data_IF_396886729126
#
_entry.id   IF_396886729126
#
_cell.length_a   1.000
_cell.length_b   1.000
_cell.length_c   1.000
_cell.angle_alpha   90.00
_cell.angle_beta   90.00
_cell.angle_gamma   90.00
#
_symmetry.space_group_name_H-M   'P 1'
#
loop_
_entity.id
_entity.type
_entity.pdbx_description
1 polymer ?
#
# COMPACT_ATOMS: atom_id res chain seq x y z
N UNK A 1 14.34 10.56 43.91
CA UNK A 1 13.60 11.83 43.39
C UNK A 1 14.67 12.60 42.95
N UNK A 2 15.89 13.11 43.61
CA UNK A 2 16.75 13.94 42.89
C UNK A 2 17.64 13.61 41.73
N UNK A 3 17.53 12.49 41.63
CA UNK A 3 18.46 11.67 40.47
C UNK A 3 17.39 11.91 38.90
N UNK A 4 16.31 11.84 39.04
CA UNK A 4 15.55 11.70 38.17
C UNK A 4 15.30 12.67 37.35
N UNK A 5 15.02 13.46 38.30
CA UNK A 5 14.70 15.26 38.25
C UNK A 5 15.75 15.35 37.67
N UNK A 6 16.94 15.18 38.07
CA UNK A 6 18.24 15.53 37.02
C UNK A 6 18.50 15.42 36.21
N UNK A 7 18.03 14.24 35.93
CA UNK A 7 18.66 13.70 34.46
C UNK A 7 17.33 14.27 33.20
N UNK A 8 16.26 14.60 33.86
CA UNK A 8 15.24 14.56 32.81
C UNK A 8 15.18 16.46 32.71
N UNK A 9 15.44 16.91 33.61
CA UNK A 9 16.12 18.53 33.64
C UNK A 9 17.43 18.94 32.62
N UNK A 10 18.34 17.83 32.84
CA UNK A 10 19.75 17.83 31.46
C UNK A 10 18.77 17.26 30.52
N UNK A 11 17.96 16.42 30.05
CA UNK A 11 17.25 16.21 28.97
C UNK A 11 16.47 17.59 27.99
N UNK A 12 16.39 18.42 28.80
CA UNK A 12 15.63 19.87 28.63
C UNK A 12 14.31 19.60 28.53
N UNK A 13 13.47 18.89 29.75
CA UNK A 13 12.11 18.86 30.18
C UNK A 13 11.87 19.99 31.26
N UNK A 14 10.76 20.82 31.85
CA UNK A 14 10.63 21.64 32.41
C UNK A 14 10.32 21.16 33.79
N UNK A 15 10.68 21.95 34.24
CA UNK A 15 10.97 21.37 36.21
C UNK A 15 9.45 21.03 36.72
N UNK A 16 8.39 21.79 36.23
CA UNK A 16 7.09 22.05 35.98
C UNK A 16 6.62 20.92 35.65
N UNK A 17 6.26 20.14 34.93
CA UNK A 17 6.31 19.09 33.85
C UNK A 17 6.71 17.70 34.43
N UNK A 18 8.64 17.87 35.13
CA UNK A 18 9.10 16.53 36.07
C UNK A 18 8.32 16.44 37.46
N UNK A 19 8.01 17.87 38.20
CA UNK A 19 7.69 17.61 39.37
C UNK A 19 6.19 16.82 39.67
N UNK A 20 5.14 17.34 38.31
CA UNK A 20 3.98 16.59 38.42
C UNK A 20 3.60 15.13 37.36
N UNK A 21 5.21 14.94 36.63
CA UNK A 21 5.41 13.16 36.29
C UNK A 21 5.53 12.36 37.26
N UNK A 22 6.11 13.13 38.28
CA UNK A 22 6.94 12.29 40.22
C UNK A 22 5.59 12.36 40.75
N UNK A 23 4.75 13.29 41.04
CA UNK A 23 3.32 13.24 41.62
C UNK A 23 2.59 12.10 41.50
N UNK A 24 2.20 12.33 39.78
CA UNK A 24 1.60 10.82 39.17
C UNK A 24 2.27 9.47 39.28
N UNK A 25 3.70 9.37 39.09
CA UNK A 25 3.71 7.76 38.63
C UNK A 25 4.73 7.58 40.22
N UNK A 26 4.94 8.73 41.32
CA UNK A 26 5.42 8.40 42.60
C UNK A 26 6.88 8.60 42.72
N UNK A 27 7.50 8.33 43.57
CA UNK A 27 8.95 8.56 44.03
C UNK A 27 10.10 7.91 43.77
N UNK A 28 9.83 6.40 43.18
CA UNK A 28 11.14 5.96 42.26
C UNK A 28 10.31 5.15 41.01
N UNK A 29 10.33 6.61 40.06
CA UNK A 29 9.50 6.17 39.02
C UNK A 29 10.56 5.99 38.20
N UNK A 30 10.86 5.10 37.14
CA UNK A 30 11.63 5.18 35.77
C UNK A 30 11.83 6.39 34.88
N UNK A 31 13.11 6.38 34.44
CA UNK A 31 12.86 7.53 33.71
C UNK A 31 12.43 7.53 32.45
N UNK A 32 12.17 5.99 31.98
CA UNK A 32 11.45 6.15 31.09
C UNK A 32 9.66 6.39 30.60
N UNK A 33 9.08 5.91 31.96
CA UNK A 33 8.18 5.96 32.37
C UNK A 33 7.82 7.48 32.56
N UNK A 34 8.49 8.10 33.30
CA UNK A 34 8.17 9.85 33.43
C UNK A 34 8.49 10.38 31.90
N UNK A 35 9.53 10.43 31.06
CA UNK A 35 9.58 10.84 29.96
C UNK A 35 8.35 10.41 29.22
N UNK A 36 7.65 9.37 28.96
CA UNK A 36 6.12 9.35 28.48
C UNK A 36 4.87 9.94 28.77
N UNK A 37 4.77 10.37 30.19
CA UNK A 37 3.63 11.11 30.93
C UNK A 37 4.08 12.43 30.18
N UNK A 38 5.20 12.80 30.40
CA UNK A 38 5.72 14.23 30.15
C UNK A 38 5.67 14.50 28.36
N UNK A 39 5.74 13.12 27.29
CA UNK A 39 5.41 13.52 26.13
C UNK A 39 3.60 13.78 26.07
N UNK A 40 3.38 12.34 26.94
CA UNK A 40 1.33 12.35 26.34
C UNK A 40 0.45 14.07 27.75
N UNK A 41 1.13 14.42 27.65
CA UNK A 41 0.87 15.45 29.34
C UNK A 41 1.32 17.34 28.19
N UNK A 42 2.76 16.89 27.39
CA UNK A 42 2.98 18.51 27.54
C UNK A 42 2.25 19.01 26.32
N UNK A 43 1.38 18.49 25.54
CA UNK A 43 0.25 18.95 24.79
C UNK A 43 -0.85 19.21 25.15
N UNK A 44 -1.14 18.74 26.38
CA UNK A 44 -2.51 18.94 27.21
C UNK A 44 -2.48 19.80 28.31
N UNK A 45 -1.18 20.06 28.38
CA UNK A 45 -0.49 21.27 29.71
C UNK A 45 0.12 22.58 29.21
N UNK A 46 0.54 22.40 27.71
CA UNK A 46 0.67 23.89 26.21
C UNK A 46 -0.87 24.01 26.39
N UNK A 47 -1.40 23.70 26.41
CA UNK A 47 -3.13 24.12 25.92
C UNK A 47 -3.79 24.50 27.16
N UNK A 48 -3.38 24.22 28.42
CA UNK A 48 -4.26 24.76 29.61
C UNK A 48 -3.37 26.12 30.29
N UNK A 49 -2.02 26.37 29.73
CA UNK A 49 -1.47 27.40 30.77
C UNK A 49 -1.49 28.92 29.62
N UNK A 50 -2.43 29.37 29.76
CA UNK A 50 -3.15 30.91 29.46
C UNK A 50 -4.06 31.15 30.41
N UNK A 51 -4.30 30.23 31.38
CA UNK A 51 -5.23 30.67 32.75
C UNK A 51 -5.11 30.44 33.57
N UNK A 52 -3.64 31.18 34.04
CA UNK A 52 -3.43 31.34 35.88
C UNK A 52 -2.08 32.11 35.59
N UNK A 53 -2.80 33.69 36.09
CA UNK A 53 -1.62 34.51 36.19
C UNK A 53 -0.51 35.56 35.61
N UNK A 54 -1.23 36.33 34.95
CA UNK A 54 -0.11 37.48 34.81
C UNK A 54 -1.52 39.20 34.71
N UNK A 55 -2.01 39.13 35.67
CA UNK A 55 -2.45 40.29 35.72
C UNK A 55 -1.68 40.84 36.77
N UNK A 56 -1.23 41.86 36.06
CA UNK A 56 -0.28 42.85 36.30
C UNK A 56 0.32 43.88 35.34
N UNK A 57 0.02 44.70 34.31
CA UNK A 57 -0.51 45.70 33.81
C UNK A 57 -1.44 46.94 33.37
N UNK A 58 -1.77 47.27 34.11
CA UNK A 58 -2.59 48.95 33.74
C UNK A 58 -3.72 48.80 32.73
N UNK A 59 -4.70 49.12 33.71
CA UNK A 59 -6.09 49.88 33.82
C UNK A 59 -6.54 50.89 32.57
N UNK A 60 -5.92 50.95 31.60
CA UNK A 60 -6.74 51.44 30.11
C UNK A 60 -6.30 50.85 29.06
N UNK A 61 -7.12 50.28 29.04
CA UNK A 61 -8.10 50.48 26.85
C UNK A 61 -8.89 49.45 26.83
N UNK A 62 -10.46 50.13 26.67
CA UNK A 62 -10.88 49.04 25.83
C UNK A 62 -11.85 48.05 26.08
N UNK A 63 -13.10 48.20 26.60
CA UNK A 63 -14.44 47.58 27.17
C UNK A 63 -14.95 46.15 25.76
N UNK A 64 -14.06 46.52 25.06
CA UNK A 64 -14.83 45.68 24.05
C UNK A 64 -14.64 46.11 22.76
N UNK A 65 -14.13 45.19 21.47
CA UNK A 65 -13.53 45.39 20.29
C UNK A 65 -14.67 45.65 19.20
N UNK A 66 -14.27 46.31 17.93
CA UNK A 66 -15.65 46.50 17.35
C UNK A 66 -14.71 46.39 15.92
N UNK A 67 -15.24 45.57 14.97
CA UNK A 67 -15.37 45.65 13.34
C UNK A 67 -16.04 46.69 13.07
N UNK A 68 -14.97 47.44 11.86
CA UNK A 68 -15.52 48.71 11.31
C UNK A 68 -16.33 48.26 9.92
N UNK A 69 -15.60 47.00 9.74
CA UNK A 69 -16.19 46.90 8.49
C UNK A 69 -18.12 45.83 8.31
N UNK A 70 -17.88 45.07 9.91
CA UNK A 70 -19.44 44.53 9.87
C UNK A 70 -20.41 45.34 10.83
N UNK A 71 -19.57 46.39 12.07
CA UNK A 71 -20.36 46.68 13.05
C UNK A 71 -20.24 46.34 14.58
N UNK A 72 -19.45 44.39 14.07
CA UNK A 72 -20.58 43.62 15.45
C UNK A 72 -19.16 43.94 16.26
N UNK A 73 -19.34 44.21 17.53
CA UNK A 73 -18.79 44.02 18.59
C UNK A 73 -18.50 42.48 19.42
N UNK A 74 -17.07 42.70 19.52
CA UNK A 74 -16.19 41.60 20.03
C UNK A 74 -16.26 41.56 21.77
N UNK A 75 -16.08 40.91 22.69
CA UNK A 75 -15.57 41.15 24.21
C UNK A 75 -14.61 40.81 24.17
N UNK A 76 -13.68 40.11 23.62
CA UNK A 76 -12.46 39.64 23.61
C UNK A 76 -11.24 39.73 22.36
N UNK A 77 -9.89 39.98 22.63
CA UNK A 77 -8.94 39.67 21.41
C UNK A 77 -9.34 38.57 20.07
N UNK A 78 -9.60 37.41 20.68
CA UNK A 78 -9.66 35.93 20.42
C UNK A 78 -10.66 36.04 19.70
N UNK A 79 -11.74 36.79 20.02
CA UNK A 79 -13.21 36.48 19.26
C UNK A 79 -12.93 37.80 18.06
N UNK A 80 -12.15 38.77 18.07
CA UNK A 80 -11.87 39.67 16.68
C UNK A 80 -11.36 38.37 16.05
N UNK A 81 -10.40 38.03 16.12
CA UNK A 81 -9.25 37.51 15.68
C UNK A 81 -9.67 35.76 14.82
N UNK A 82 -10.50 35.12 15.60
CA UNK A 82 -11.89 34.37 14.79
C UNK A 82 -12.56 34.80 13.69
N UNK A 83 -12.90 36.39 14.29
CA UNK A 83 -13.79 36.86 12.97
C UNK A 83 -12.94 37.12 11.71
N UNK A 84 -11.88 37.59 11.93
CA UNK A 84 -10.91 38.01 11.11
C UNK A 84 -10.26 37.14 10.37
N UNK A 85 -10.38 35.82 10.76
CA UNK A 85 -10.21 34.19 10.25
C UNK A 85 -11.35 33.66 9.46
N UNK A 86 -12.08 33.89 9.97
CA UNK A 86 -13.56 33.72 9.02
C UNK A 86 -14.14 34.45 7.86
N UNK A 87 -13.83 35.93 8.38
CA UNK A 87 -15.01 36.48 7.63
C UNK A 87 -14.07 37.80 6.73
N UNK A 88 -12.67 37.37 6.82
CA UNK A 88 -11.70 38.24 5.93
C UNK A 88 -11.43 40.01 6.74
N UNK A 89 -12.22 39.91 7.45
CA UNK A 89 -12.34 41.33 8.21
C UNK A 89 -10.75 41.95 8.91
N UNK A 90 -10.07 42.57 8.74
CA UNK A 90 -8.88 43.57 9.01
C UNK A 90 -9.02 44.76 9.70
N UNK A 91 -9.83 45.42 9.66
CA UNK A 91 -10.23 46.47 10.85
C UNK A 91 -10.80 46.75 11.62
N UNK A 92 -10.09 46.75 12.81
CA UNK A 92 -11.16 46.82 14.45
C UNK A 92 -10.78 48.25 15.26
N UNK A 93 -11.47 48.57 15.52
CA UNK A 93 -11.71 49.93 16.31
C UNK A 93 -12.26 49.37 17.87
N UNK A 94 -10.72 49.90 18.95
CA UNK A 94 -11.78 50.21 20.30
C UNK A 94 -12.42 50.32 21.12
N UNK A 95 -13.64 49.93 20.99
CA UNK A 95 -15.09 50.86 21.73
C UNK A 95 -14.95 50.51 22.82
N UNK A 96 -15.87 51.67 23.52
CA UNK A 96 -16.26 51.58 24.91
C UNK A 96 -17.22 51.22 25.20
N UNK A 97 -18.23 50.82 24.22
CA UNK A 97 -19.64 50.20 24.53
C UNK A 97 -19.91 48.81 25.23
N UNK A 98 -20.28 49.03 26.26
CA UNK A 98 -20.87 47.48 27.05
C UNK A 98 -21.41 46.73 26.26
N UNK A 99 -20.79 45.73 25.68
CA UNK A 99 -22.00 44.58 25.23
C UNK A 99 -22.98 44.10 26.80
N UNK A 100 -23.95 44.67 26.66
CA UNK A 100 -25.08 44.25 27.44
C UNK A 100 -25.12 43.16 27.64
N UNK A 101 -25.56 42.45 29.08
CA UNK A 101 -24.83 41.32 29.10
C UNK A 101 -26.32 40.21 28.94
N UNK A 102 -26.44 39.82 27.76
CA UNK A 102 -27.87 38.77 27.79
C UNK A 102 -28.42 38.70 28.75
N UNK A 103 -30.07 38.82 29.05
CA UNK A 103 -30.45 38.30 30.30
C UNK A 103 -30.50 36.61 30.43
N UNK A 104 -30.47 36.25 31.30
CA UNK A 104 -30.76 35.07 31.73
C UNK A 104 -31.43 33.78 30.94
N UNK A 105 -32.69 34.63 31.03
CA UNK A 105 -33.83 33.59 30.18
C UNK A 105 -32.94 33.88 28.40
N UNK A 106 -32.85 34.64 27.82
CA UNK A 106 -32.19 34.60 26.84
C UNK A 106 -31.32 33.84 26.37
N UNK A 107 -30.42 33.48 27.59
CA UNK A 107 -29.02 32.62 27.78
C UNK A 107 -29.49 31.45 27.64
N UNK A 108 -30.43 31.38 28.17
CA UNK A 108 -31.39 29.66 28.27
C UNK A 108 -31.63 29.46 27.03
N UNK A 109 -32.41 29.91 26.68
CA UNK A 109 -33.34 29.87 25.27
C UNK A 109 -32.14 29.44 24.34
N UNK A 110 -31.23 30.12 23.95
CA UNK A 110 -30.42 29.96 22.94
C UNK A 110 -29.58 29.17 23.14
N UNK A 111 -29.15 28.56 24.46
CA UNK A 111 -28.72 27.37 24.86
C UNK A 111 -29.25 25.90 24.55
N UNK A 112 -30.53 26.06 24.60
CA UNK A 112 -31.83 25.22 24.41
C UNK A 112 -31.80 24.82 22.78
N UNK A 113 -31.43 25.92 22.36
CA UNK A 113 -31.76 25.95 20.60
C UNK A 113 -30.45 25.85 19.70
N UNK A 114 -29.17 26.18 20.34
CA UNK A 114 -27.97 25.27 20.17
C UNK A 114 -27.87 23.54 20.43
N UNK A 115 -28.28 23.23 21.47
CA UNK A 115 -28.78 21.81 22.22
C UNK A 115 -29.53 20.77 21.12
N UNK A 116 -30.74 21.36 20.38
CA UNK A 116 -31.98 20.71 19.57
C UNK A 116 -31.07 21.28 18.35
N UNK A 117 -29.79 22.07 17.69
CA UNK A 117 -29.75 22.18 16.41
C UNK A 117 -27.89 21.19 16.84
N UNK A 118 -27.88 21.07 17.67
CA UNK A 118 -26.86 19.75 17.73
C UNK A 118 -27.37 18.56 17.66
N UNK A 119 -28.55 17.84 18.43
CA UNK A 119 -29.29 17.16 18.17
C UNK A 119 -29.68 16.46 16.99
N UNK A 120 -30.02 17.53 16.04
CA UNK A 120 -30.16 17.45 14.83
C UNK A 120 -29.46 16.91 13.85
N UNK A 121 -28.14 17.86 13.94
CA UNK A 121 -26.26 17.76 13.23
C UNK A 121 -26.50 16.14 13.90
N UNK A 122 -26.47 15.57 15.08
CA UNK A 122 -26.18 13.79 15.38
C UNK A 122 -27.01 13.36 14.77
N UNK A 123 -28.26 13.42 14.84
CA UNK A 123 -28.94 12.70 14.01
C UNK A 123 -28.69 12.62 12.71
N UNK A 124 -28.75 13.40 11.94
CA UNK A 124 -28.47 13.68 10.33
C UNK A 124 -27.01 12.87 10.13
N UNK A 125 -26.01 12.66 10.89
CA UNK A 125 -24.23 12.53 10.75
C UNK A 125 -25.47 10.95 11.22
N UNK A 126 -25.52 10.29 12.11
CA UNK A 126 -26.22 8.98 12.33
C UNK A 126 -26.55 8.53 11.04
N UNK A 127 -27.66 9.02 10.36
CA UNK A 127 -28.53 8.48 9.24
C UNK A 127 -27.30 8.50 7.93
N UNK A 128 -26.75 9.12 7.66
CA UNK A 128 -25.76 9.11 6.85
C UNK A 128 -24.88 8.38 6.77
N UNK A 129 -24.52 7.83 8.33
CA UNK A 129 -23.18 7.04 8.53
C UNK A 129 -23.69 5.57 8.50
N UNK A 130 -25.27 5.18 8.52
CA UNK A 130 -26.16 3.77 8.92
C UNK A 130 -25.89 4.02 7.01
N UNK A 131 -26.22 4.83 6.13
CA UNK A 131 -26.59 4.72 5.05
C UNK A 131 -25.12 3.95 4.24
N UNK A 132 -24.10 5.21 4.70
CA UNK A 132 -22.55 4.80 4.11
C UNK A 132 -22.69 2.99 4.79
N UNK A 133 -22.81 2.41 5.53
CA UNK A 133 -22.48 1.47 6.10
C UNK A 133 -23.45 0.49 5.12
N UNK A 134 -24.78 0.51 5.04
CA UNK A 134 -25.45 -0.22 3.99
C UNK A 134 -24.67 0.03 2.62
N UNK A 135 -24.58 0.55 1.88
CA UNK A 135 -24.01 0.99 0.74
C UNK A 135 -22.55 0.23 0.81
N UNK A 136 -21.65 0.48 1.38
CA UNK A 136 -20.31 -0.27 1.74
C UNK A 136 -20.50 -2.04 1.74
N UNK A 137 -21.72 -2.08 2.51
CA UNK A 137 -21.85 -3.44 2.46
C UNK A 137 -22.20 -4.41 1.45
N UNK A 138 -23.01 -3.66 0.49
CA UNK A 138 -23.78 -3.88 -0.57
C UNK A 138 -22.79 -3.78 -1.77
N UNK A 139 -21.54 -2.86 -1.43
CA UNK A 139 -20.56 -2.72 -2.65
C UNK A 139 -19.68 -4.32 -1.89
N UNK A 140 -19.51 -4.87 -1.18
CA UNK A 140 -19.13 -5.93 -0.26
C UNK A 140 -19.50 -7.27 -1.23
N UNK A 141 -20.77 -7.12 -0.50
CA UNK A 141 -21.48 -8.49 -1.53
C UNK A 141 -21.74 -8.52 -2.74
N UNK A 142 -22.01 -7.21 -3.67
CA UNK A 142 -21.86 -7.02 -5.21
C UNK A 142 -20.30 -7.65 -5.83
N UNK A 143 -19.36 -6.96 -5.38
CA UNK A 143 -18.02 -7.60 -5.82
C UNK A 143 -17.48 -9.17 -5.21
N UNK A 144 -18.06 -9.25 -3.96
CA UNK A 144 -17.99 -10.86 -3.85
C UNK A 144 -18.41 -11.93 -5.12
N UNK A 145 -19.77 -11.15 -5.25
CA UNK A 145 -20.71 -12.11 -6.32
C UNK A 145 -20.14 -11.81 -7.91
N UNK A 146 -19.80 -10.29 -8.06
CA UNK A 146 -18.80 -10.23 -9.21
C UNK A 146 -17.57 -11.28 -9.51
N UNK A 147 -17.27 -11.36 -8.38
CA UNK A 147 -15.71 -11.74 -8.92
C UNK A 147 -15.98 -13.88 -8.64
N UNK A 148 -16.98 -14.08 -8.21
CA UNK A 148 -17.72 -15.54 -8.45
C UNK A 148 -18.08 -15.57 -10.13
N UNK A 149 -19.05 -15.12 -10.36
CA UNK A 149 -19.35 -14.96 -12.12
C UNK A 149 -18.40 -14.90 -12.87
N UNK A 150 -17.37 -13.88 -12.33
CA UNK A 150 -16.51 -13.52 -13.18
C UNK A 150 -15.69 -14.98 -13.24
N UNK A 151 -14.50 -15.53 -12.24
CA UNK A 151 -14.16 -16.85 -12.82
C UNK A 151 -14.83 -17.91 -13.48
N UNK A 152 -16.70 -17.74 -12.99
CA UNK A 152 -17.23 -18.63 -14.02
C UNK A 152 -16.72 -18.66 -15.30
N UNK A 153 -17.61 -17.32 -15.85
CA UNK A 153 -17.31 -16.87 -17.04
C UNK A 153 -15.76 -16.90 -17.95
N UNK A 154 -14.86 -17.14 -17.20
CA UNK A 154 -13.66 -16.83 -17.39
C UNK A 154 -13.68 -19.07 -17.58
N UNK A 155 -14.36 -19.56 -16.60
CA UNK A 155 -13.76 -20.56 -17.09
C UNK A 155 -14.77 -21.48 -17.86
N UNK A 156 -16.02 -20.54 -18.64
CA UNK A 156 -16.87 -21.56 -19.59
C UNK A 156 -15.80 -21.19 -20.96
N UNK A 157 -15.30 -19.71 -21.18
CA UNK A 157 -14.81 -18.94 -22.42
C UNK A 157 -13.20 -19.78 -22.09
N UNK A 158 -12.63 -20.56 -21.57
CA UNK A 158 -11.61 -21.03 -21.81
C UNK A 158 -11.99 -22.62 -21.86
N UNK A 159 -13.36 -22.86 -21.53
CA UNK A 159 -13.53 -24.78 -22.36
C UNK A 159 -14.21 -24.38 -23.29
N UNK A 160 -14.80 -23.37 -23.81
CA UNK A 160 -15.50 -23.09 -25.11
C UNK A 160 -14.05 -22.66 -26.62
N UNK A 161 -12.81 -21.87 -25.89
CA UNK A 161 -11.91 -21.67 -27.00
C UNK A 161 -11.74 -23.47 -27.20
N UNK A 162 -10.54 -23.83 -25.68
CA UNK A 162 -10.18 -25.86 -25.82
C UNK A 162 -11.21 -26.47 -26.93
N UNK A 163 -12.73 -26.23 -26.74
CA UNK A 163 -13.57 -27.27 -27.58
C UNK A 163 -13.46 -26.56 -28.88
N UNK A 164 -12.98 -25.18 -29.47
CA UNK A 164 -13.19 -24.86 -30.70
C UNK A 164 -11.75 -25.51 -31.32
N UNK A 165 -10.53 -24.97 -30.11
CA UNK A 165 -9.16 -25.29 -31.17
C UNK A 165 -9.24 -26.95 -31.32
N UNK A 166 -9.85 -27.69 -30.58
CA UNK A 166 -10.28 -29.45 -30.47
C UNK A 166 -11.08 -29.74 -31.96
N UNK A 167 -12.22 -28.75 -31.93
CA UNK A 167 -12.75 -29.07 -33.58
C UNK A 167 -11.97 -28.29 -34.76
N UNK A 168 -10.98 -27.49 -34.50
CA UNK A 168 -9.95 -26.85 -35.68
C UNK A 168 -9.35 -27.88 -36.05
N UNK A 169 -8.44 -28.27 -35.08
CA UNK A 169 -7.03 -29.48 -35.15
C UNK A 169 -8.27 -30.32 -36.09
N UNK A 170 -9.00 -31.08 -35.29
CA UNK A 170 -9.82 -32.30 -36.42
C UNK A 170 -10.03 -32.05 -37.77
N UNK A 171 -10.52 -31.27 -37.82
CA UNK A 171 -11.02 -30.63 -39.33
C UNK A 171 -9.69 -29.92 -40.62
N UNK A 172 -8.99 -29.49 -39.86
CA UNK A 172 -7.36 -29.47 -40.09
C UNK A 172 -7.17 -31.12 -40.45
N UNK A 173 -6.93 -31.82 -39.59
CA UNK A 173 -6.34 -33.19 -39.75
C UNK A 173 -7.09 -34.05 -41.22
N UNK A 174 -8.59 -34.09 -41.12
CA UNK A 174 -9.45 -33.76 -42.22
C UNK A 174 -9.23 -33.65 -43.53
N UNK A 175 -8.55 -32.59 -43.46
CA UNK A 175 -8.41 -31.69 -44.72
C UNK A 175 -6.90 -32.46 -45.19
N UNK A 176 -6.20 -32.38 -43.87
CA UNK A 176 -4.83 -32.77 -44.96
C UNK A 176 -4.67 -34.32 -45.12
N UNK A 177 -5.38 -35.35 -44.47
CA UNK A 177 -5.67 -36.72 -45.08
C UNK A 177 -6.43 -36.74 -46.22
N UNK A 178 -7.61 -35.48 -46.88
CA UNK A 178 -8.32 -35.87 -47.87
C UNK A 178 -7.23 -35.36 -48.87
N UNK A 179 -6.28 -34.15 -48.70
CA UNK A 179 -5.17 -33.90 -49.23
C UNK A 179 -4.38 -34.75 -49.37
N UNK A 180 -3.49 -35.32 -48.65
CA UNK A 180 -2.72 -36.46 -48.87
C UNK A 180 -3.60 -38.04 -49.99
N UNK A 181 -5.00 -38.14 -49.15
CA UNK A 181 -5.29 -39.13 -50.00
C UNK A 181 -5.51 -38.83 -51.62
N UNK A 182 -6.05 -37.32 -51.89
CA UNK A 182 -6.01 -36.81 -53.20
C UNK A 182 -4.65 -37.01 -53.97
N UNK A 183 -3.68 -36.53 -53.23
CA UNK A 183 -2.07 -36.87 -53.91
C UNK A 183 -1.84 -38.13 -54.45
N UNK A 184 -1.93 -38.99 -53.86
CA UNK A 184 -1.55 -40.61 -54.02
C UNK A 184 -2.48 -41.37 -54.84
N UNK A 185 -4.17 -40.83 -54.94
CA UNK A 185 -4.63 -41.12 -56.21
C UNK A 185 -4.40 -40.43 -57.88
N UNK A 186 -4.40 -39.31 -57.48
CA UNK A 186 -3.05 -38.91 -58.75
C UNK A 186 -1.67 -39.45 -59.00
N UNK A 187 -1.49 -39.69 -58.36
CA UNK A 187 -0.10 -40.44 -58.46
C UNK A 187 -0.03 -41.77 -58.49
N UNK A 188 -1.46 -42.55 -57.94
CA UNK A 188 -1.45 -43.98 -58.46
C UNK A 188 -2.18 -44.01 -60.27
N UNK A 189 -3.09 -42.81 -60.25
CA UNK A 189 -3.24 -42.82 -61.75
C UNK A 189 -2.23 -42.47 -62.76
N UNK A 190 -1.64 -41.90 -62.65
CA UNK A 190 -0.10 -41.55 -63.42
C UNK A 190 0.63 -42.60 -63.87
N UNK A 191 1.44 -43.35 -62.45
CA UNK A 191 1.20 -44.51 -62.53
C UNK A 191 0.67 -45.81 -63.57
N UNK A 192 -0.17 -46.00 -63.59
CA UNK A 192 -1.50 -46.65 -64.03
C UNK A 192 -1.22 -45.92 -65.55
N UNK A 193 -1.08 -44.85 -66.31
CA UNK A 193 -1.04 -44.10 -67.20
C UNK A 193 0.20 -44.96 -68.01
N UNK A 194 1.54 -45.13 -67.00
CA UNK A 194 2.73 -44.79 -67.39
C UNK A 194 3.09 -46.57 -67.13
N UNK A 195 2.55 -47.37 -67.87
CA UNK A 195 3.21 -49.17 -68.07
C UNK A 195 4.29 -48.78 -68.35
N UNK A 196 5.64 -49.68 -67.49
CA UNK A 196 6.71 -49.66 -67.80
C UNK A 196 8.05 -48.57 -68.46
N UNK A 197 8.18 -48.30 -67.68
CA UNK A 197 9.93 -48.34 -68.35
C UNK A 197 10.76 -47.85 -67.16
N UNK A 198 12.15 -48.69 -66.97
CA UNK A 198 13.32 -48.97 -66.46
C UNK A 198 13.07 -48.38 -64.47
N UNK A 199 13.37 -49.77 -64.32
CA UNK A 199 14.32 -49.95 -62.92
C UNK A 199 15.90 -49.43 -63.20
N UNK A 200 15.77 -48.59 -62.22
CA UNK A 200 17.10 -48.35 -61.80
C UNK A 200 17.46 -46.89 -61.47
N UNK A 201 17.47 -46.55 -59.74
CA UNK A 201 18.64 -46.04 -59.66
C UNK A 201 18.56 -46.06 -57.86
N UNK A 202 18.93 -46.97 -56.94
CA UNK A 202 19.41 -46.53 -55.64
C UNK A 202 20.78 -45.49 -55.35
N UNK A 203 20.52 -44.37 -55.22
CA UNK A 203 21.13 -43.34 -54.65
C UNK A 203 21.18 -43.62 -53.06
N UNK A 204 22.24 -44.22 -52.80
CA UNK A 204 22.80 -43.78 -51.21
C UNK A 204 22.92 -42.53 -50.88
N UNK A 205 22.21 -42.42 -50.32
CA UNK A 205 21.88 -40.86 -49.67
C UNK A 205 22.83 -40.80 -47.71
N UNK A 206 23.98 -40.35 -47.89
CA UNK A 206 24.95 -40.42 -46.67
C UNK A 206 24.07 -39.33 -45.61
N UNK A 207 23.58 -40.20 -44.61
CA UNK A 207 23.14 -39.63 -43.24
C UNK A 207 24.72 -39.20 -42.53
N UNK A 208 25.30 -38.34 -43.00
CA UNK A 208 26.52 -37.75 -42.28
C UNK A 208 25.73 -36.55 -40.82
N UNK A 209 25.05 -37.21 -40.33
CA UNK A 209 24.10 -35.98 -39.34
C UNK A 209 24.08 -36.53 -38.20
N UNK A 210 25.41 -35.96 -37.53
CA UNK A 210 25.56 -36.17 -36.06
C UNK A 210 24.98 -36.50 -34.93
N UNK A 211 25.35 -38.40 -34.44
CA UNK A 211 24.87 -38.80 -33.40
C UNK A 211 26.07 -38.59 -32.46
N UNK A 212 25.26 -37.18 -31.44
CA UNK A 212 26.08 -37.20 -30.53
C UNK A 212 25.87 -38.36 -29.90
N UNK A 213 26.19 -39.15 -29.46
CA UNK A 213 26.17 -40.56 -28.33
C UNK A 213 26.47 -39.69 -27.17
N UNK A 214 25.59 -39.42 -26.21
CA UNK A 214 25.14 -38.48 -25.27
C UNK A 214 26.31 -39.47 -24.04
N UNK A 215 27.22 -39.09 -23.77
CA UNK A 215 28.11 -39.65 -23.03
C UNK A 215 27.07 -38.72 -21.38
N UNK A 216 26.57 -39.88 -20.66
CA UNK A 216 26.26 -39.79 -19.71
C UNK A 216 27.00 -39.23 -18.31
N UNK A 217 27.74 -37.95 -19.01
CA UNK A 217 28.48 -37.32 -17.84
C UNK A 217 27.89 -37.28 -16.41
N UNK A 218 28.89 -37.53 -15.11
CA UNK A 218 28.31 -37.52 -13.92
C UNK A 218 28.48 -36.05 -13.52
N UNK A 219 28.99 -35.04 -14.05
CA UNK A 219 29.13 -33.59 -14.15
C UNK A 219 28.26 -33.04 -14.39
N UNK A 220 27.40 -32.39 -13.89
CA UNK A 220 26.28 -31.24 -13.96
C UNK A 220 26.68 -29.53 -13.74
N UNK A 221 26.52 -29.11 -15.38
CA UNK A 221 27.10 -27.75 -14.98
C UNK A 221 25.74 -26.69 -14.64
N UNK A 222 25.85 -26.18 -14.29
CA UNK A 222 24.79 -25.04 -13.46
C UNK A 222 25.20 -23.45 -13.90
N UNK A 223 24.30 -22.39 -14.81
CA UNK A 223 24.93 -21.37 -15.01
C UNK A 223 23.77 -20.60 -13.88
N UNK A 224 23.90 -19.62 -13.40
CA UNK A 224 23.53 -18.61 -12.36
C UNK A 224 23.79 -16.99 -13.04
N UNK A 225 22.43 -16.95 -13.33
CA UNK A 225 22.53 -15.47 -13.80
C UNK A 225 21.58 -14.57 -12.72
N UNK A 226 22.14 -13.22 -12.46
CA UNK A 226 22.10 -11.72 -11.50
C UNK A 226 21.26 -10.76 -12.41
N UNK A 227 20.34 -10.27 -11.71
CA UNK A 227 19.45 -9.30 -12.08
C UNK A 227 20.15 -8.00 -12.58
N UNK A 228 22.09 -7.82 -11.35
CA UNK A 228 22.60 -7.04 -11.86
C UNK A 228 23.21 -6.63 -12.98
N UNK A 229 22.81 -7.11 -13.47
CA UNK A 229 24.04 -7.57 -15.50
C UNK A 229 25.28 -7.67 -15.12
N UNK A 230 25.82 -8.19 -13.81
CA UNK A 230 27.25 -9.28 -14.03
C UNK A 230 27.14 -10.06 -14.58
N UNK A 231 28.58 -10.49 -14.85
CA UNK A 231 28.58 -11.83 -15.75
C UNK A 231 28.07 -13.31 -15.19
N UNK A 232 27.35 -14.19 -15.90
CA UNK A 232 26.87 -15.11 -15.22
C UNK A 232 28.06 -16.27 -14.16
N UNK A 233 27.52 -16.49 -13.25
CA UNK A 233 28.52 -17.70 -12.53
C UNK A 233 28.33 -18.67 -12.82
N UNK A 234 29.29 -19.26 -13.39
CA UNK A 234 29.09 -20.94 -13.95
C UNK A 234 29.66 -22.13 -12.70
N UNK A 235 28.70 -22.77 -12.85
CA UNK A 235 29.14 -23.83 -11.47
C UNK A 235 29.17 -25.27 -12.10
N UNK A 236 30.18 -26.39 -11.84
CA UNK A 236 30.17 -27.56 -12.04
C UNK A 236 30.17 -28.29 -10.93
N UNK A 237 29.21 -29.11 -10.77
CA UNK A 237 28.91 -30.45 -9.56
C UNK A 237 28.29 -31.67 -10.32
N UNK A 238 28.85 -32.34 -9.21
CA UNK A 238 28.40 -33.84 -9.32
C UNK A 238 26.83 -33.95 -8.77
N UNK A 239 26.20 -35.04 -9.81
CA UNK A 239 25.14 -35.44 -9.39
C UNK A 239 24.13 -35.68 -8.37
N UNK A 240 25.18 -36.17 -7.22
CA UNK A 240 25.16 -36.11 -6.22
C UNK A 240 25.27 -35.19 -4.59
N UNK A 241 25.99 -34.01 -5.43
CA UNK A 241 26.31 -33.24 -4.84
C UNK A 241 24.67 -32.16 -4.12
N UNK A 242 24.98 -31.74 -3.26
CA UNK A 242 23.91 -31.05 -2.38
C UNK A 242 23.48 -29.55 -2.96
N UNK A 243 22.20 -29.38 -3.10
CA UNK A 243 21.69 -27.63 -3.49
C UNK A 243 22.64 -26.80 -2.85
N UNK A 244 23.07 -26.92 -1.50
CA UNK A 244 23.69 -26.43 -0.37
C UNK A 244 24.76 -25.29 -0.99
N UNK A 245 25.87 -26.49 -1.94
CA UNK A 245 27.00 -25.86 -2.61
C UNK A 245 26.58 -24.94 -3.81
N UNK A 246 25.50 -24.71 -4.63
CA UNK A 246 25.12 -23.54 -5.00
C UNK A 246 24.94 -22.17 -4.42
N UNK A 247 24.29 -22.67 -3.08
CA UNK A 247 23.66 -21.32 -2.23
C UNK A 247 25.39 -20.47 -1.63
N UNK A 248 26.15 -21.72 -1.03
CA UNK A 248 27.77 -20.91 -0.93
C UNK A 248 28.48 -20.17 -1.85
N UNK A 249 28.37 -21.07 -3.28
CA UNK A 249 29.17 -20.08 -4.02
C UNK A 249 28.43 -18.97 -4.74
N UNK A 250 27.09 -18.75 -4.55
CA UNK A 250 26.46 -17.43 -4.85
C UNK A 250 26.71 -16.98 -4.03
N UNK A 251 27.12 -16.93 -2.37
CA UNK A 251 26.92 -16.21 -1.17
C UNK A 251 28.25 -15.78 -1.54
N UNK A 252 29.62 -16.62 -1.71
CA UNK A 252 31.13 -15.79 -1.95
C UNK A 252 30.96 -15.18 -3.30
N UNK A 253 30.56 -15.37 -4.27
CA UNK A 253 29.94 -14.31 -5.26
C UNK A 253 29.69 -13.27 -5.04
N UNK A 254 28.67 -13.09 -4.33
CA UNK A 254 27.97 -12.10 -3.54
C UNK A 254 28.81 -10.97 -2.94
N UNK A 255 29.39 -11.20 -2.02
CA UNK A 255 30.33 -10.89 -1.38
C UNK A 255 31.88 -10.29 -1.70
N UNK A 256 32.40 -10.68 -3.16
CA UNK A 256 33.24 -10.73 -3.85
C UNK A 256 32.68 -9.34 -4.41
N UNK A 257 31.45 -9.61 -4.95
CA UNK A 257 31.11 -8.10 -5.22
C UNK A 257 30.33 -7.15 -4.93
N UNK A 258 30.67 -7.01 -3.54
CA UNK A 258 30.83 -6.10 -2.63
C UNK A 258 29.20 -5.79 -2.04
N UNK A 259 27.86 -6.95 -2.45
CA UNK A 259 26.74 -7.09 -1.56
C UNK A 259 26.99 -7.47 0.13
N UNK A 260 25.89 -7.33 0.31
CA UNK A 260 25.91 -7.42 1.90
C UNK A 260 25.61 -8.91 1.87
N UNK A 261 25.81 -10.01 2.69
CA UNK A 261 25.80 -10.88 2.83
C UNK A 261 24.53 -11.99 3.27
N UNK A 262 23.61 -10.59 3.81
CA UNK A 262 22.66 -11.01 4.76
C UNK A 262 21.07 -10.15 3.75
N UNK A 263 21.32 -10.08 2.21
CA UNK A 263 20.05 -10.13 1.56
C UNK A 263 19.52 -10.84 0.87
N UNK A 264 18.07 -11.38 1.36
CA UNK A 264 17.50 -12.42 1.01
C UNK A 264 17.38 -12.63 -0.45
N UNK A 265 17.53 -14.20 -1.34
CA UNK A 265 17.36 -14.69 -2.73
C UNK A 265 16.99 -15.18 -2.67
N UNK A 266 16.06 -15.88 -4.06
CA UNK A 266 15.13 -17.02 -3.88
C UNK A 266 16.20 -17.17 -5.79
N UNK A 267 16.64 -18.71 -5.79
CA UNK A 267 16.92 -19.33 -6.90
C UNK A 267 15.88 -20.04 -7.42
N UNK A 268 15.33 -19.98 -8.77
CA UNK A 268 14.72 -19.93 -9.75
C UNK A 268 14.99 -20.76 -11.14
N UNK A 269 14.50 -21.70 -11.62
CA UNK A 269 14.87 -22.59 -13.18
C UNK A 269 13.84 -21.74 -14.16
N UNK A 270 14.32 -21.63 -14.97
CA UNK A 270 13.84 -20.61 -16.23
C UNK A 270 12.83 -21.49 -16.84
N UNK A 271 12.84 -22.87 -16.83
CA UNK A 271 11.69 -23.57 -17.60
C UNK A 271 11.60 -24.95 -16.64
N UNK A 272 10.06 -25.24 -16.78
CA UNK A 272 8.91 -24.58 -16.70
C UNK A 272 8.50 -24.50 -15.27
N UNK A 273 8.20 -23.58 -15.02
CA UNK A 273 7.28 -23.11 -13.70
C UNK A 273 6.40 -24.29 -13.86
#
# INVERSE_FOLDING_TARGET
MEETKGILKEMGFDDFLIDKAIESNGPSVSIEAAVQWIEVNQEKLAEGDTNEQKDSIDDSQAKSIRCDECGKHFKNQDHAEFHAAKSGHSNFSMSTDEVKPMSEEEKSEKLKELQEKLALKREKQRLLDLEAKKQNEQIRRKAGKEMTEFKEKQALKDMEKLAEEKKKEKNEDKLQRERIKAQIEADRLERKRKPTESSSSKSKVDLSGFASSKTLSDTVRIQVRFMDGVAPLTISLNKNSLLQEIFEAVQVHRTKNGKLPNVDYKLSTALPK
#
